data_IF_866252708338
#
_entry.id   IF_866252708338
#
_cell.length_a   1.000
_cell.length_b   1.000
_cell.length_c   1.000
_cell.angle_alpha   90.00
_cell.angle_beta   90.00
_cell.angle_gamma   90.00
#
_symmetry.space_group_name_H-M   'P 1'
#
loop_
_entity.id
_entity.type
_entity.pdbx_description
1 polymer ?
#
# COMPACT_ATOMS: atom_id res chain seq x y z
N UNK A 1 -6.39 -13.79 -8.50
CA UNK A 1 -5.78 -13.29 -9.10
C UNK A 1 -6.02 -11.90 -10.40
N UNK A 2 -6.72 -11.12 -10.21
CA UNK A 2 -7.05 -9.79 -10.84
C UNK A 2 -6.34 -8.84 -10.36
N UNK A 3 -5.77 -8.64 -8.80
CA UNK A 3 -5.30 -7.61 -8.36
C UNK A 3 -3.65 -7.50 -8.31
N UNK A 4 -3.13 -9.03 -8.45
CA UNK A 4 -1.88 -8.91 -8.68
C UNK A 4 -1.68 -8.23 -10.11
N UNK A 5 -2.48 -8.64 -11.18
CA UNK A 5 -2.31 -8.33 -12.40
C UNK A 5 -3.07 -6.59 -12.66
N UNK A 6 -3.48 -6.10 -11.77
CA UNK A 6 -4.23 -4.91 -11.66
C UNK A 6 -2.93 -4.10 -10.95
N UNK A 7 -2.14 -4.32 -10.02
CA UNK A 7 -1.19 -3.47 -9.51
C UNK A 7 0.45 -3.96 -10.28
N UNK A 8 0.70 -4.78 -10.93
CA UNK A 8 1.11 -5.33 -11.64
C UNK A 8 1.24 -3.88 -13.15
N UNK A 9 -0.26 -4.11 -13.46
CA UNK A 9 -0.40 -3.05 -14.73
C UNK A 9 -0.44 -1.98 -14.52
N UNK A 10 -0.31 -1.36 -13.13
CA UNK A 10 -0.57 0.07 -12.83
C UNK A 10 0.98 0.25 -12.82
N UNK A 11 2.08 -0.22 -12.36
CA UNK A 11 3.02 -0.45 -11.90
C UNK A 11 4.06 -0.11 -13.70
N UNK A 12 3.78 -1.62 -14.31
CA UNK A 12 3.85 -1.99 -15.88
C UNK A 12 3.70 -0.44 -16.48
N UNK A 13 2.41 0.05 -16.06
CA UNK A 13 1.86 1.19 -16.98
C UNK A 13 2.83 2.58 -16.61
N UNK A 14 3.71 2.86 -15.36
CA UNK A 14 5.06 3.57 -15.65
C UNK A 14 5.61 3.27 -16.08
N UNK A 15 6.32 2.01 -15.68
CA UNK A 15 7.59 1.80 -16.86
C UNK A 15 7.47 1.67 -17.94
N UNK A 16 6.31 1.30 -18.39
CA UNK A 16 6.06 1.83 -20.01
C UNK A 16 6.43 2.88 -20.45
N UNK A 17 5.57 4.01 -19.99
CA UNK A 17 5.63 5.22 -19.95
C UNK A 17 6.70 5.79 -20.01
N UNK A 18 7.82 5.05 -18.89
CA UNK A 18 9.08 5.72 -19.16
C UNK A 18 9.66 5.35 -19.74
N UNK A 19 9.56 3.81 -20.43
CA UNK A 19 10.34 3.85 -21.38
C UNK A 19 9.97 4.03 -23.21
N UNK A 20 8.65 4.44 -23.04
CA UNK A 20 8.07 5.57 -23.97
C UNK A 20 8.60 6.59 -24.04
N UNK A 21 9.04 7.50 -22.99
CA UNK A 21 9.86 8.33 -22.54
C UNK A 21 10.78 8.14 -23.16
N UNK A 22 11.39 7.92 -22.26
CA UNK A 22 13.17 7.60 -22.95
C UNK A 22 13.71 7.43 -24.43
N UNK A 23 12.35 6.35 -25.16
CA UNK A 23 12.62 5.97 -26.62
C UNK A 23 12.22 7.25 -27.45
N UNK A 24 11.23 8.59 -26.59
CA UNK A 24 10.99 9.44 -27.76
C UNK A 24 12.05 10.36 -27.01
N UNK A 25 12.28 10.39 -26.09
CA UNK A 25 13.67 11.33 -25.94
C UNK A 25 15.25 10.75 -26.73
N UNK A 26 15.36 9.58 -26.45
CA UNK A 26 16.05 9.25 -27.30
C UNK A 26 16.11 9.71 -28.94
N UNK A 27 15.10 9.17 -29.35
CA UNK A 27 14.61 10.22 -30.65
C UNK A 27 14.59 10.92 -31.29
N UNK A 28 14.20 12.23 -30.13
CA UNK A 28 14.01 13.67 -30.14
C UNK A 28 15.66 13.74 -30.37
N UNK A 29 16.71 13.02 -29.55
CA UNK A 29 18.26 13.54 -29.32
C UNK A 29 18.85 13.32 -30.38
N UNK A 30 18.45 11.94 -30.75
CA UNK A 30 19.37 11.27 -32.53
C UNK A 30 18.68 11.84 -33.96
N UNK A 31 17.20 12.67 -33.73
CA UNK A 31 16.74 13.47 -34.60
C UNK A 31 16.91 14.21 -34.73
N UNK A 32 17.78 15.19 -33.46
CA UNK A 32 18.29 16.83 -33.84
C UNK A 32 19.53 16.24 -33.67
N UNK A 33 20.30 15.29 -33.46
CA UNK A 33 21.70 15.27 -33.91
C UNK A 33 21.64 14.93 -35.36
N UNK A 34 21.17 14.32 -36.00
CA UNK A 34 21.00 14.19 -37.35
C UNK A 34 20.49 14.95 -38.53
N UNK A 35 19.64 15.99 -37.85
CA UNK A 35 19.32 17.51 -38.40
C UNK A 35 20.45 18.28 -38.56
N UNK A 36 20.90 18.23 -36.88
CA UNK A 36 22.92 19.24 -36.89
C UNK A 36 23.36 18.49 -37.95
N UNK A 37 24.15 17.51 -38.09
CA UNK A 37 24.86 16.62 -38.60
C UNK A 37 24.58 16.80 -40.32
N UNK A 38 23.72 16.94 -40.42
CA UNK A 38 23.23 17.15 -42.44
C UNK A 38 23.25 18.41 -42.40
N UNK A 39 23.23 19.66 -41.11
CA UNK A 39 23.25 21.03 -41.62
C UNK A 39 24.47 21.49 -41.30
N UNK A 40 25.09 20.85 -40.92
CA UNK A 40 26.58 21.12 -40.11
C UNK A 40 27.84 21.92 -40.74
N UNK A 41 27.47 21.50 -41.81
CA UNK A 41 28.20 22.75 -43.40
C UNK A 41 27.60 23.66 -43.58
N UNK A 42 26.49 23.86 -43.00
CA UNK A 42 25.20 25.49 -43.03
C UNK A 42 24.99 26.35 -41.91
N UNK A 43 25.26 25.83 -40.69
CA UNK A 43 24.92 25.97 -39.31
C UNK A 43 26.00 26.76 -38.73
N UNK A 44 25.88 27.73 -38.03
CA UNK A 44 27.11 28.12 -36.86
C UNK A 44 27.53 27.22 -35.77
N UNK A 45 28.36 26.84 -35.79
CA UNK A 45 28.27 26.46 -34.24
C UNK A 45 28.28 26.76 -33.22
N UNK A 46 27.58 27.84 -33.22
CA UNK A 46 26.78 28.24 -31.48
C UNK A 46 25.10 28.64 -31.89
N UNK A 47 25.16 27.97 -32.91
CA UNK A 47 23.20 27.90 -32.99
C UNK A 47 23.43 26.42 -32.34
N UNK A 48 24.35 25.13 -32.62
CA UNK A 48 24.43 23.56 -32.14
C UNK A 48 24.30 23.93 -30.91
N UNK A 49 25.84 24.44 -30.32
CA UNK A 49 25.54 24.74 -28.54
C UNK A 49 24.10 25.18 -27.82
N UNK A 50 23.53 26.09 -28.67
CA UNK A 50 22.13 27.29 -28.08
C UNK A 50 21.43 25.52 -27.86
N UNK A 51 21.17 24.86 -28.97
CA UNK A 51 20.12 23.80 -28.59
C UNK A 51 20.43 22.75 -28.16
N UNK A 52 21.45 22.30 -27.87
CA UNK A 52 22.32 21.25 -26.76
C UNK A 52 21.99 22.03 -25.25
N UNK A 53 22.22 23.10 -25.27
CA UNK A 53 22.31 23.67 -23.75
C UNK A 53 20.45 23.91 -23.72
N UNK A 54 19.66 24.07 -24.44
CA UNK A 54 18.38 24.02 -24.49
C UNK A 54 17.61 22.77 -23.92
N UNK A 55 18.09 21.56 -24.61
CA UNK A 55 17.72 20.23 -24.51
C UNK A 55 18.07 19.87 -23.08
N UNK A 56 19.71 20.13 -22.21
CA UNK A 56 20.19 20.01 -21.17
C UNK A 56 18.70 20.49 -20.04
N UNK A 57 18.49 22.00 -20.13
CA UNK A 57 17.77 22.56 -19.14
C UNK A 57 16.15 22.31 -19.25
N UNK A 58 16.22 21.72 -20.15
CA UNK A 58 14.66 20.85 -20.09
C UNK A 58 14.32 19.61 -19.71
N UNK A 59 15.54 18.89 -19.81
CA UNK A 59 15.78 17.52 -18.65
C UNK A 59 16.00 18.04 -17.75
N UNK A 60 16.74 18.84 -17.21
CA UNK A 60 16.58 19.44 -15.39
C UNK A 60 15.53 19.62 -15.46
N UNK A 61 14.59 20.46 -15.47
CA UNK A 61 13.32 21.28 -15.39
C UNK A 61 12.50 19.87 -14.80
N UNK A 62 12.37 19.38 -16.22
CA UNK A 62 11.41 18.26 -15.90
C UNK A 62 11.72 17.04 -15.05
N UNK A 63 13.26 16.78 -14.52
CA UNK A 63 13.58 16.04 -13.23
C UNK A 63 13.42 16.85 -12.25
N UNK A 64 13.14 18.19 -11.96
CA UNK A 64 12.47 19.01 -10.87
C UNK A 64 11.48 18.62 -10.53
N UNK A 65 10.76 18.62 -11.72
CA UNK A 65 9.23 18.92 -11.64
C UNK A 65 8.24 17.91 -11.53
N UNK A 66 8.93 16.48 -11.60
CA UNK A 66 9.42 15.25 -11.59
C UNK A 66 9.24 14.97 -9.41
N UNK A 67 10.92 15.77 -9.09
CA UNK A 67 10.83 15.75 -7.95
C UNK A 67 9.67 16.23 -7.03
N UNK A 68 10.01 17.30 -7.33
CA UNK A 68 8.61 18.33 -6.76
C UNK A 68 7.17 17.60 -6.65
N UNK A 69 6.64 17.14 -7.28
CA UNK A 69 5.75 16.23 -7.61
C UNK A 69 5.54 15.25 -6.50
N UNK A 70 6.56 14.21 -6.54
CA UNK A 70 6.98 13.25 -5.34
C UNK A 70 7.07 13.94 -4.08
N UNK A 71 7.61 14.72 -4.12
CA UNK A 71 7.65 15.16 -2.66
C UNK A 71 6.62 15.73 -2.00
N UNK A 72 5.50 16.50 -3.23
CA UNK A 72 4.13 17.02 -2.43
C UNK A 72 3.15 15.58 -2.22
N UNK A 73 3.33 14.41 -3.57
CA UNK A 73 2.47 13.01 -3.40
C UNK A 73 2.85 12.50 -1.78
N UNK A 74 4.28 12.50 -1.31
CA UNK A 74 4.56 12.34 -0.41
C UNK A 74 3.61 13.18 1.16
N UNK A 75 4.00 14.07 0.75
CA UNK A 75 3.52 14.60 1.97
C UNK A 75 1.87 14.70 1.59
N UNK A 76 1.03 14.62 0.96
CA UNK A 76 -0.37 14.23 1.16
C UNK A 76 -0.40 13.03 1.56
N UNK A 77 0.16 11.69 1.57
CA UNK A 77 0.16 10.56 1.88
C UNK A 77 -0.01 10.68 3.58
N UNK A 78 1.48 11.52 4.38
CA UNK A 78 2.06 11.00 5.28
C UNK A 78 0.97 12.21 6.11
N UNK A 79 -0.13 13.30 5.63
CA UNK A 79 -1.42 13.62 6.78
C UNK A 79 -2.15 12.86 6.37
N UNK A 80 -2.41 11.71 5.28
CA UNK A 80 -3.57 11.25 4.88
C UNK A 80 -3.66 9.93 6.27
N UNK A 81 -2.22 9.11 6.24
CA UNK A 81 -2.21 8.61 6.94
C UNK A 81 -2.38 8.42 8.44
N UNK A 82 -1.57 9.65 8.65
CA UNK A 82 -2.14 10.17 10.44
C UNK A 82 -3.58 10.50 10.77
N UNK A 83 -4.11 11.16 10.03
CA UNK A 83 -5.93 11.30 9.65
C UNK A 83 -6.53 10.27 10.18
N UNK A 84 -6.04 9.06 9.53
CA UNK A 84 -6.67 7.57 9.87
C UNK A 84 -6.41 7.16 11.10
N UNK A 85 -4.86 7.28 11.53
CA UNK A 85 -4.13 6.77 12.57
C UNK A 85 -4.99 7.36 13.77
N UNK A 86 -5.68 8.95 14.06
CA UNK A 86 -6.36 9.33 14.84
C UNK A 86 -7.63 9.05 14.92
N UNK A 87 -8.34 8.17 13.48
CA UNK A 87 -9.60 7.37 13.90
C UNK A 87 -9.45 6.00 13.95
N UNK A 88 -8.84 5.20 13.72
CA UNK A 88 -8.46 4.16 14.38
C UNK A 88 -8.00 3.92 16.13
N UNK A 89 -7.04 4.95 16.40
CA UNK A 89 -6.60 4.98 17.35
C UNK A 89 -6.95 6.05 18.42
N UNK A 90 -8.32 6.55 18.22
CA UNK A 90 -9.20 7.53 18.74
C UNK A 90 -8.76 7.45 20.48
N UNK A 91 -8.77 6.52 21.14
CA UNK A 91 -8.33 6.17 22.53
C UNK A 91 -6.86 6.58 22.79
N UNK A 92 -6.16 6.25 21.95
CA UNK A 92 -4.50 6.56 22.02
C UNK A 92 -3.75 7.59 21.34
N UNK A 93 -4.67 8.90 21.13
CA UNK A 93 -4.91 9.95 20.05
C UNK A 93 -3.33 10.75 20.52
N UNK A 94 -3.37 10.62 21.84
CA UNK A 94 -2.24 11.92 21.55
C UNK A 94 -0.84 11.09 21.38
N UNK A 95 -0.57 10.24 21.98
CA UNK A 95 0.85 9.18 21.82
C UNK A 95 0.88 8.47 20.76
N UNK A 96 -0.72 8.39 19.60
CA UNK A 96 -0.10 8.06 18.38
C UNK A 96 0.47 9.46 17.82
N UNK A 97 0.11 10.47 18.07
CA UNK A 97 0.29 11.89 17.43
C UNK A 97 1.79 12.00 17.77
N UNK A 98 2.33 12.09 19.01
CA UNK A 98 3.71 12.16 19.28
C UNK A 98 4.38 11.23 18.58
N UNK A 99 4.14 9.55 18.68
CA UNK A 99 5.00 8.60 18.03
C UNK A 99 4.69 8.66 16.26
N UNK A 100 3.78 9.28 15.77
CA UNK A 100 3.91 9.39 14.20
C UNK A 100 4.83 10.46 14.04
N UNK A 101 4.62 11.44 14.66
CA UNK A 101 5.63 13.09 14.17
C UNK A 101 7.32 12.38 14.89
N UNK A 102 7.52 11.55 16.06
CA UNK A 102 8.56 10.92 16.24
C UNK A 102 8.86 10.09 14.75
N UNK A 103 8.47 9.33 14.62
CA UNK A 103 8.55 8.21 13.43
C UNK A 103 8.56 8.42 11.92
N UNK A 104 7.97 9.83 12.03
CA UNK A 104 8.52 10.42 10.56
C UNK A 104 10.03 11.31 10.75
N UNK A 105 10.16 11.63 11.81
CA UNK A 105 11.57 12.67 11.78
C UNK A 105 12.84 11.94 12.21
N UNK A 106 12.55 10.69 12.85
CA UNK A 106 14.07 9.97 13.37
C UNK A 106 14.30 8.34 12.27
N UNK A 107 13.33 8.71 10.74
CA UNK A 107 13.82 7.36 10.38
C UNK A 107 14.95 7.75 9.33
N UNK A 108 15.62 6.95 9.30
CA UNK A 108 16.99 7.03 8.29
C UNK A 108 16.80 6.06 7.09
N UNK A 109 15.57 5.69 7.29
CA UNK A 109 15.23 4.42 5.68
C UNK A 109 13.93 4.92 5.13
N UNK A 110 13.72 4.61 4.01
CA UNK A 110 12.61 4.99 3.11
C UNK A 110 11.06 4.34 3.67
N UNK A 111 10.71 4.61 4.69
CA UNK A 111 9.41 3.83 5.21
C UNK A 111 8.21 4.47 4.56
N UNK A 112 7.08 3.95 4.49
CA UNK A 112 5.88 4.05 4.28
C UNK A 112 5.26 4.23 5.55
N UNK A 113 4.34 5.90 5.31
CA UNK A 113 3.48 5.75 6.52
C UNK A 113 2.54 5.16 7.19
N UNK A 114 2.48 3.94 6.37
CA UNK A 114 1.71 2.80 6.53
C UNK A 114 1.57 1.89 7.39
N UNK A 115 3.21 2.09 7.31
CA UNK A 115 4.23 0.97 8.11
C UNK A 115 4.49 1.69 9.97
N UNK A 116 3.98 2.77 9.95
CA UNK A 116 4.34 3.86 11.12
C UNK A 116 2.83 3.63 12.01
N UNK A 117 1.49 3.00 10.97
CA UNK A 117 0.40 2.60 11.79
C UNK A 117 0.65 1.38 12.31
N UNK A 118 1.11 0.33 11.65
CA UNK A 118 1.38 -0.83 11.70
C UNK A 118 2.06 -1.14 13.01
N UNK A 119 2.96 -0.47 13.05
CA UNK A 119 3.94 -0.75 14.02
C UNK A 119 3.32 0.14 15.61
N UNK A 120 2.65 0.95 15.35
CA UNK A 120 1.93 1.45 16.95
C UNK A 120 0.97 0.40 17.17
N UNK A 121 -0.37 -0.13 15.76
CA UNK A 121 -1.23 -0.85 16.75
C UNK A 121 -0.40 -2.21 16.74
N UNK A 122 1.08 -2.26 16.49
CA UNK A 122 1.39 -3.45 16.95
C UNK A 122 2.09 -3.52 18.79
N UNK A 123 2.33 -2.34 18.64
CA UNK A 123 3.16 -1.63 20.29
C UNK A 123 2.17 -1.95 21.43
N UNK A 124 0.55 -1.39 20.43
CA UNK A 124 -0.50 -1.38 21.67
C UNK A 124 -1.13 -2.33 21.88
N UNK A 125 -0.69 -3.88 21.11
CA UNK A 125 -1.48 -4.77 20.98
C UNK A 125 -2.61 -4.84 20.39
N UNK A 126 -3.27 -3.88 19.70
CA UNK A 126 -4.31 -3.56 18.87
C UNK A 126 -4.33 -4.48 17.49
N UNK A 127 -2.95 -5.07 16.92
CA UNK A 127 -3.09 -5.39 15.79
C UNK A 127 -2.67 -7.25 15.70
N UNK A 128 -2.67 -8.11 14.93
CA UNK A 128 -1.85 -9.38 14.90
C UNK A 128 -1.56 -9.50 13.67
N UNK A 129 -0.02 -10.37 13.69
CA UNK A 129 0.70 -10.38 12.82
C UNK A 129 0.50 -12.08 12.33
N UNK A 130 -0.11 -12.37 11.11
CA UNK A 130 0.07 -13.59 11.16
C UNK A 130 0.42 -14.19 9.74
N UNK A 131 1.55 -15.40 9.36
CA UNK A 131 2.06 -15.29 8.24
C UNK A 131 1.52 -15.90 7.38
N UNK A 132 1.24 -15.60 5.92
CA UNK A 132 0.27 -16.18 4.83
C UNK A 132 -0.36 -17.34 4.65
N UNK A 133 0.88 -18.23 5.16
CA UNK A 133 0.74 -19.46 5.08
C UNK A 133 0.19 -20.16 6.19
N UNK A 134 0.11 -19.20 6.96
CA UNK A 134 -0.44 -19.69 8.96
C UNK A 134 -1.67 -20.63 9.15
N UNK A 135 -1.48 -21.52 8.41
CA UNK A 135 -2.66 -22.34 8.95
C UNK A 135 -2.44 -23.18 10.58
N UNK A 136 -1.49 -22.99 10.77
CA UNK A 136 -1.20 -23.51 12.11
C UNK A 136 -1.30 -22.20 13.31
N UNK A 137 -1.63 -21.02 12.86
CA UNK A 137 -2.11 -20.04 13.67
C UNK A 137 -3.61 -19.82 13.42
N UNK A 138 -4.73 -20.34 13.13
CA UNK A 138 -5.75 -20.20 13.15
C UNK A 138 -6.24 -19.99 14.46
N UNK A 139 -6.09 -21.04 15.10
CA UNK A 139 -6.28 -20.64 17.11
C UNK A 139 -5.88 -19.20 17.39
N UNK A 140 -4.79 -18.77 17.11
CA UNK A 140 -3.99 -17.50 17.74
C UNK A 140 -5.07 -16.23 16.91
N UNK A 141 -5.34 -16.25 15.64
CA UNK A 141 -6.11 -15.55 15.04
C UNK A 141 -7.52 -15.23 16.13
N UNK A 142 -8.39 -16.59 16.09
CA UNK A 142 -9.37 -16.69 16.78
C UNK A 142 -9.28 -15.79 18.31
N UNK A 143 -8.06 -16.34 19.00
CA UNK A 143 -7.52 -16.20 20.31
C UNK A 143 -7.47 -14.31 20.38
N UNK A 144 -6.87 -14.03 19.56
CA UNK A 144 -6.56 -12.45 18.99
C UNK A 144 -8.29 -11.58 18.90
N UNK A 145 -9.15 -12.81 18.43
CA UNK A 145 -10.14 -12.19 18.11
C UNK A 145 -11.26 -12.05 19.64
N UNK A 146 -11.42 -13.07 20.04
CA UNK A 146 -11.98 -12.98 21.11
C UNK A 146 -11.09 -12.02 22.20
N UNK A 147 -10.14 -11.71 22.51
CA UNK A 147 -9.57 -10.41 23.22
C UNK A 147 -10.22 -9.23 23.27
N UNK A 148 -10.41 -8.93 22.02
CA UNK A 148 -10.84 -8.06 21.57
C UNK A 148 -12.52 -7.30 21.16
N UNK A 149 -13.21 -8.80 21.52
CA UNK A 149 -14.78 -9.11 21.09
C UNK A 149 -15.51 -9.34 22.41
N UNK A 150 -16.40 -9.49 22.39
CA UNK A 150 -17.31 -10.47 24.30
C UNK A 150 -17.88 -10.99 23.29
N UNK A 151 -17.18 -12.04 22.62
CA UNK A 151 -18.01 -13.26 22.07
C UNK A 151 -17.12 -14.58 22.12
N UNK A 152 -18.13 -15.90 22.73
CA UNK A 152 -17.08 -17.20 22.55
C UNK A 152 -17.56 -18.12 21.90
N UNK A 153 -18.03 -17.52 20.10
CA UNK A 153 -18.63 -18.58 19.26
C UNK A 153 -18.35 -18.01 18.12
N UNK A 154 -18.16 -18.42 17.18
CA UNK A 154 -17.44 -18.43 15.45
C UNK A 154 -18.72 -19.59 14.49
N UNK A 155 -19.66 -18.97 14.35
CA UNK A 155 -20.41 -20.09 13.91
C UNK A 155 -20.00 -20.92 12.17
N UNK A 156 -19.81 -19.10 11.72
CA UNK A 156 -19.02 -19.58 10.39
C UNK A 156 -17.65 -19.77 10.14
N UNK A 157 -17.01 -19.76 11.41
CA UNK A 157 -15.55 -20.69 10.97
C UNK A 157 -16.04 -22.11 11.77
N UNK A 158 -16.77 -22.60 12.07
CA UNK A 158 -17.32 -23.90 12.66
C UNK A 158 -17.70 -24.61 11.39
N UNK A 159 -18.45 -24.08 10.51
CA UNK A 159 -19.01 -24.39 9.34
C UNK A 159 -17.88 -24.47 8.54
N UNK A 160 -16.97 -23.52 8.42
CA UNK A 160 -16.16 -23.65 7.34
C UNK A 160 -14.89 -24.44 7.82
N UNK A 161 -14.84 -24.93 8.93
CA UNK A 161 -13.78 -26.34 9.80
C UNK A 161 -14.45 -27.59 8.79
N UNK A 162 -15.70 -27.69 9.15
CA UNK A 162 -16.41 -29.07 8.67
C UNK A 162 -16.48 -29.21 7.40
N UNK A 163 -16.45 -28.03 6.83
CA UNK A 163 -16.09 -28.49 5.15
C UNK A 163 -14.39 -28.56 4.74
N UNK A 164 -13.64 -28.28 5.52
CA UNK A 164 -12.44 -28.65 4.80
C UNK A 164 -11.80 -29.79 6.10
N UNK A 165 -12.98 -31.02 6.67
CA UNK A 165 -11.98 -31.74 7.63
C UNK A 165 -11.77 -33.34 6.39
N UNK A 166 -10.44 -33.55 7.10
CA UNK A 166 -9.77 -34.52 6.09
C UNK A 166 -8.96 -33.84 4.86
N UNK A 167 -8.55 -32.85 4.33
CA UNK A 167 -8.40 -31.78 3.57
C UNK A 167 -7.27 -31.69 3.39
N UNK A 168 -6.06 -31.67 3.15
CA UNK A 168 -4.54 -30.59 3.55
C UNK A 168 -5.12 -29.36 2.45
N UNK A 169 -5.20 -28.44 3.45
CA UNK A 169 -4.70 -27.17 3.40
C UNK A 169 -2.93 -26.69 2.90
N UNK A 170 -3.13 -26.05 1.95
CA UNK A 170 -1.96 -25.94 1.70
C UNK A 170 -2.03 -23.82 0.97
N UNK A 171 -0.68 -23.51 1.18
CA UNK A 171 -0.85 -22.46 0.78
C UNK A 171 -1.74 -21.42 1.11
N UNK A 172 -2.15 -20.96 2.02
CA UNK A 172 -2.72 -19.63 2.50
C UNK A 172 -4.32 -19.31 2.32
N UNK A 173 -4.61 -20.56 1.58
CA UNK A 173 -6.22 -20.41 1.01
C UNK A 173 -7.45 -20.62 2.28
N UNK A 174 -6.82 -21.63 3.43
CA UNK A 174 -7.24 -21.97 4.49
C UNK A 174 -7.88 -20.68 5.41
N UNK A 175 -6.39 -19.35 5.54
CA UNK A 175 -6.74 -18.53 6.26
C UNK A 175 -7.39 -17.56 5.75
N UNK A 176 -7.09 -17.30 4.34
CA UNK A 176 -8.37 -16.17 3.71
C UNK A 176 -9.86 -16.96 3.83
N UNK A 177 -10.13 -18.28 4.18
CA UNK A 177 -10.95 -17.99 4.49
C UNK A 177 -12.30 -18.25 5.25
N UNK A 178 -11.02 -18.30 6.84
CA UNK A 178 -11.10 -18.09 7.63
C UNK A 178 -11.33 -16.70 8.43
N UNK A 179 -10.37 -15.73 7.37
CA UNK A 179 -10.76 -14.04 7.93
C UNK A 179 -12.47 -13.45 7.26
N UNK A 180 -12.46 -14.15 5.89
CA UNK A 180 -13.83 -14.60 5.46
C UNK A 180 -14.94 -14.95 6.17
N UNK A 181 -14.83 -15.62 7.05
CA UNK A 181 -15.74 -16.17 7.62
C UNK A 181 -15.92 -15.53 8.88
N UNK A 182 -14.81 -15.25 9.66
CA UNK A 182 -14.47 -14.00 10.42
C UNK A 182 -15.42 -13.13 10.46
N UNK A 183 -15.21 -12.53 9.12
CA UNK A 183 -15.87 -11.00 8.83
C UNK A 183 -17.77 -11.06 8.95
N UNK A 184 -18.14 -12.29 8.95
CA UNK A 184 -19.40 -12.42 8.72
C UNK A 184 -20.25 -12.37 10.24
N UNK A 185 -19.25 -12.86 11.34
CA UNK A 185 -19.77 -12.64 12.26
C UNK A 185 -19.54 -11.90 13.11
N UNK A 186 -18.43 -11.16 12.96
CA UNK A 186 -17.71 -9.81 13.36
C UNK A 186 -18.93 -8.72 12.79
N UNK A 187 -19.41 -8.98 11.39
CA UNK A 187 -20.68 -7.90 11.35
C UNK A 187 -21.25 -7.77 11.88
N UNK A 188 -22.16 -8.99 12.91
CA UNK A 188 -23.08 -9.07 13.64
C UNK A 188 -23.18 -8.44 14.81
N UNK A 189 -21.81 -8.22 14.83
CA UNK A 189 -21.48 -7.53 16.43
C UNK A 189 -21.15 -5.97 16.06
N UNK A 190 -21.23 -5.71 14.83
CA UNK A 190 -21.02 -4.22 14.15
C UNK A 190 -19.32 -4.04 14.50
N UNK A 191 -18.57 -5.07 14.27
CA UNK A 191 -17.17 -5.14 14.16
C UNK A 191 -16.71 -6.01 12.76
N UNK A 192 -15.61 -5.31 12.00
CA UNK A 192 -14.91 -5.80 11.30
C UNK A 192 -13.56 -5.65 10.88
N UNK A 193 -12.46 -6.61 10.38
CA UNK A 193 -11.06 -6.83 10.55
C UNK A 193 -10.82 -5.27 8.69
N UNK A 194 -9.89 -5.02 9.73
CA UNK A 194 -9.59 -3.87 8.64
C UNK A 194 -7.33 -4.21 8.41
N UNK A 195 -7.44 -4.77 7.36
CA UNK A 195 -6.18 -4.82 6.87
C UNK A 195 -5.34 -3.90 6.73
N UNK A 196 -3.88 -3.70 6.90
CA UNK A 196 -3.19 -3.68 6.45
C UNK A 196 -1.64 -4.12 5.49
N UNK A 197 -2.12 -3.20 3.98
CA UNK A 197 -1.57 -3.65 3.04
C UNK A 197 0.28 -3.41 3.22
N UNK A 198 1.01 -4.26 3.96
CA UNK A 198 2.20 -4.20 3.84
C UNK A 198 3.06 -4.75 3.21
N UNK A 199 2.68 -4.89 1.77
CA UNK A 199 3.33 -5.40 0.64
C UNK A 199 4.29 -6.65 0.61
N UNK A 200 3.69 -7.45 2.13
CA UNK A 200 4.80 -8.97 2.77
C UNK A 200 3.75 -9.98 2.50
N UNK A 201 4.24 -11.13 3.14
CA UNK A 201 3.82 -12.36 3.05
C UNK A 201 3.35 -12.78 4.38
N UNK A 202 2.74 -11.65 4.81
CA UNK A 202 1.73 -11.79 6.07
C UNK A 202 0.66 -10.79 6.18
N UNK A 203 -0.52 -11.26 6.71
CA UNK A 203 -1.82 -10.55 7.12
C UNK A 203 -1.55 -9.79 8.48
N UNK A 204 -1.78 -8.21 8.29
CA UNK A 204 -1.46 -7.38 9.40
C UNK A 204 -2.91 -6.98 9.16
N UNK A 205 -3.43 -7.05 10.42
CA UNK A 205 -5.17 -6.61 11.01
C UNK A 205 -5.34 -6.03 12.51
N UNK A 206 -6.27 -5.56 12.13
CA UNK A 206 -7.23 -4.94 13.52
C UNK A 206 -8.63 -5.16 13.30
N UNK A 207 -9.06 -4.83 14.65
CA UNK A 207 -11.43 -5.13 14.55
C UNK A 207 -11.00 -3.60 14.72
N UNK A 208 -12.17 -3.23 13.60
CA UNK A 208 -13.01 -1.91 14.37
C UNK A 208 -14.20 -2.13 14.03
N UNK A 209 -14.81 -1.04 15.19
CA UNK A 209 -16.35 -1.14 14.98
C UNK A 209 -17.09 -0.36 13.02
N UNK A 210 -17.87 -0.90 13.06
CA UNK A 210 -18.61 -0.44 11.75
C UNK A 210 -18.53 1.11 11.02
N UNK A 211 -18.41 1.62 11.75
CA UNK A 211 -18.37 3.09 11.95
C UNK A 211 -16.92 3.57 11.33
N UNK A 212 -16.17 3.07 12.49
CA UNK A 212 -14.90 3.40 12.04
C UNK A 212 -14.35 3.00 10.50
N UNK A 213 -14.57 1.49 11.01
CA UNK A 213 -14.45 1.31 9.25
C UNK A 213 -14.75 1.52 7.93
N UNK A 214 -16.46 2.40 8.09
CA UNK A 214 -16.96 3.07 6.86
C UNK A 214 -16.18 4.05 6.33
N UNK A 215 -15.80 4.82 7.97
CA UNK A 215 -14.90 6.31 7.72
C UNK A 215 -13.42 6.37 7.19
N UNK A 216 -12.88 5.07 7.31
CA UNK A 216 -11.19 5.11 6.92
C UNK A 216 -12.20 4.10 5.30
N UNK A 217 -13.02 3.17 4.99
CA UNK A 217 -13.14 3.01 3.41
C UNK A 217 -13.44 4.12 2.74
N UNK A 218 -13.45 4.98 2.97
CA UNK A 218 -14.37 6.07 2.04
C UNK A 218 -13.08 7.37 1.50
N UNK A 219 -12.06 6.69 2.68
CA UNK A 219 -10.73 7.76 2.22
C UNK A 219 -10.18 7.26 1.31
N UNK A 220 -10.49 5.67 0.09
CA UNK A 220 -10.10 5.28 -1.05
C UNK A 220 -8.64 4.90 -0.88
N UNK A 221 -7.91 4.61 0.38
CA UNK A 221 -6.81 3.72 0.09
C UNK A 221 -6.44 2.82 -0.38
N UNK A 222 -5.73 2.51 -1.11
CA UNK A 222 -5.32 1.17 -1.54
C UNK A 222 -4.01 0.40 -0.51
N UNK A 223 -3.43 1.14 0.34
CA UNK A 223 -3.04 0.11 1.88
C UNK A 223 -4.19 -0.45 2.88
N UNK A 224 -5.23 -0.18 2.40
CA UNK A 224 -6.21 -0.44 3.49
C UNK A 224 -7.29 -1.07 3.10
N UNK A 225 -7.76 -2.14 3.93
CA UNK A 225 -9.08 -2.88 2.79
C UNK A 225 -9.03 -3.74 4.32
N UNK A 226 -10.64 -4.18 3.86
CA UNK A 226 -11.78 -5.17 4.24
C UNK A 226 -11.11 -6.66 4.15
N UNK A 227 -11.60 -7.65 5.00
CA UNK A 227 -11.35 -9.04 4.22
C UNK A 227 -11.99 -9.56 2.75
N UNK A 228 -12.83 -8.69 2.47
CA UNK A 228 -13.22 -8.92 1.26
C UNK A 228 -12.25 -8.93 0.28
N UNK A 229 -10.97 -8.01 0.21
CA UNK A 229 -10.16 -7.81 -0.61
C UNK A 229 -9.35 -8.83 -0.82
N UNK A 230 -9.09 -9.85 -0.07
CA UNK A 230 -8.30 -11.35 0.37
C UNK A 230 -8.59 -11.94 -0.66
N UNK A 231 -7.45 -12.41 -0.81
CA UNK A 231 -7.51 -13.23 -2.40
C UNK A 231 -6.94 -14.68 -2.23
N UNK A 232 -8.07 -15.54 -2.74
CA UNK A 232 -7.46 -16.57 -2.99
C UNK A 232 -6.40 -16.99 -4.26
#
# INVERSE_FOLDING_TARGET
>A
MTNKLEMRTKTWRYVLLGIIGLVLFIGLVLGVGFITAMLSDKLDENIIWTFLILLILAALINLFIIGYRNKKNLKTKIHHYFDIGKIIFSQYKAEFEAYYTYYLNNQTRKFRPIDALAAFADNKGLSLVIDWRGEENEGEIEEFINSKVDTLRWPNTVELREQYLGRETRDGKFIIRLFKALEKDLKQLNHQLLFFDLGGDSYVFIITDATTFKNIMKSKDIDLHGAGKLRI
#
